data_IF_031988030048
#
_entry.id   IF_031988030048
#
_cell.length_a   1.000
_cell.length_b   1.000
_cell.length_c   1.000
_cell.angle_alpha   90.00
_cell.angle_beta   90.00
_cell.angle_gamma   90.00
#
_symmetry.space_group_name_H-M   'P 1'
#
loop_
_entity.id
_entity.type
_entity.pdbx_description
1 polymer ?
#
# COMPACT_ATOMS: atom_id res chain seq x y z
N UNK A 1 -16.42 -3.83 -7.64
CA UNK A 1 -16.45 -5.31 -6.46
C UNK A 1 -15.36 -6.39 -6.97
N UNK A 2 -16.69 -7.17 -7.92
CA UNK A 2 -15.66 -8.58 -8.71
C UNK A 2 -14.66 -8.13 -9.42
N UNK A 3 -15.13 -7.63 -10.33
CA UNK A 3 -14.07 -7.53 -11.79
C UNK A 3 -12.60 -6.57 -10.52
N UNK A 4 -12.56 -6.26 -9.96
CA UNK A 4 -11.46 -5.44 -9.23
C UNK A 4 -10.97 -6.77 -8.75
N UNK A 5 -11.52 -7.78 -8.15
CA UNK A 5 -10.94 -8.75 -6.92
C UNK A 5 -9.99 -9.59 -8.69
N UNK A 6 -10.34 -9.56 -9.71
CA UNK A 6 -9.93 -10.37 -10.96
C UNK A 6 -9.38 -9.60 -11.93
N UNK A 7 -8.78 -8.44 -11.24
CA UNK A 7 -8.21 -7.68 -12.13
C UNK A 7 -6.99 -8.04 -12.44
N UNK A 8 -6.13 -8.26 -11.57
CA UNK A 8 -4.62 -9.36 -11.45
C UNK A 8 -4.57 -10.28 -12.31
N UNK A 9 -6.30 -10.97 -11.96
CA UNK A 9 -5.87 -12.71 -12.58
C UNK A 9 -6.24 -12.31 -14.39
N UNK A 10 -6.76 -11.31 -14.75
CA UNK A 10 -6.85 -10.67 -16.04
C UNK A 10 -5.63 -10.22 -16.43
N UNK A 11 -5.01 -9.26 -15.96
CA UNK A 11 -3.91 -8.77 -16.18
C UNK A 11 -2.21 -9.57 -16.44
N UNK A 12 -2.83 -10.97 -16.08
CA UNK A 12 -1.69 -11.43 -15.94
C UNK A 12 -1.99 -13.16 -17.44
N UNK A 13 -3.23 -13.06 -17.50
CA UNK A 13 -3.50 -14.06 -18.88
C UNK A 13 -2.68 -13.71 -20.08
N UNK A 14 -2.65 -12.15 -20.39
CA UNK A 14 -1.76 -11.88 -21.86
C UNK A 14 -0.20 -12.30 -21.90
N UNK A 15 0.44 -12.81 -20.33
CA UNK A 15 1.75 -13.08 -20.20
C UNK A 15 1.57 -14.82 -20.24
N UNK A 16 0.43 -15.30 -20.22
CA UNK A 16 0.27 -16.65 -20.30
C UNK A 16 0.12 -17.14 -21.90
N UNK A 17 -0.75 -15.92 -22.76
CA UNK A 17 -0.96 -16.39 -24.14
C UNK A 17 0.56 -16.11 -24.60
N UNK A 18 1.28 -15.28 -24.62
CA UNK A 18 2.51 -15.13 -24.89
C UNK A 18 3.31 -16.10 -24.30
N UNK A 19 3.39 -16.74 -23.76
CA UNK A 19 4.48 -18.27 -23.58
C UNK A 19 3.90 -19.03 -24.39
N UNK A 20 2.26 -19.05 -24.17
CA UNK A 20 1.66 -20.65 -24.63
C UNK A 20 1.87 -20.29 -26.71
N UNK A 21 2.16 -18.96 -27.14
CA UNK A 21 2.81 -18.35 -28.06
C UNK A 21 3.49 -18.96 -28.84
N UNK A 22 4.29 -18.60 -28.32
CA UNK A 22 6.37 -18.65 -28.27
C UNK A 22 6.69 -20.27 -28.23
N UNK A 23 6.11 -20.94 -27.33
CA UNK A 23 5.69 -22.37 -27.32
C UNK A 23 5.64 -22.72 -28.14
N UNK A 24 4.20 -22.61 -28.59
CA UNK A 24 3.79 -22.97 -30.03
C UNK A 24 4.52 -23.32 -31.24
N UNK A 25 4.91 -21.64 -31.85
CA UNK A 25 6.21 -21.75 -32.47
C UNK A 25 7.22 -22.04 -32.43
N UNK A 26 7.58 -22.42 -31.26
CA UNK A 26 9.52 -23.05 -31.27
C UNK A 26 9.02 -24.86 -31.55
N UNK A 27 7.40 -25.26 -30.91
CA UNK A 27 7.47 -26.23 -31.08
C UNK A 27 6.98 -27.09 -32.25
N UNK A 28 5.84 -26.33 -32.87
CA UNK A 28 5.39 -26.98 -34.12
C UNK A 28 5.47 -25.86 -35.42
N UNK A 29 6.26 -24.55 -35.43
CA UNK A 29 6.98 -23.95 -36.74
C UNK A 29 8.36 -24.28 -36.85
N UNK A 30 9.07 -23.92 -35.55
CA UNK A 30 10.10 -24.48 -35.64
C UNK A 30 11.14 -25.71 -35.41
N UNK A 31 10.36 -26.53 -35.21
CA UNK A 31 10.38 -27.79 -34.56
C UNK A 31 12.23 -27.88 -34.17
N UNK A 32 12.25 -27.29 -33.40
CA UNK A 32 13.36 -27.12 -32.11
C UNK A 32 13.38 -28.25 -31.26
N UNK A 33 14.12 -29.29 -31.60
CA UNK A 33 14.18 -30.31 -30.16
C UNK A 33 14.44 -29.66 -29.30
N UNK A 34 14.16 -30.88 -28.01
CA UNK A 34 13.77 -30.66 -26.52
C UNK A 34 15.20 -30.02 -25.95
N UNK A 35 15.13 -28.66 -25.91
CA UNK A 35 16.18 -27.30 -25.03
C UNK A 35 16.62 -27.74 -23.87
N UNK A 36 15.54 -28.20 -22.84
CA UNK A 36 15.86 -28.76 -21.43
C UNK A 36 14.34 -29.71 -21.01
N UNK A 37 14.37 -30.49 -19.94
CA UNK A 37 13.23 -31.06 -19.65
C UNK A 37 13.04 -30.45 -18.10
N UNK A 38 11.76 -30.86 -17.99
CA UNK A 38 10.64 -30.02 -16.94
C UNK A 38 11.34 -30.42 -15.66
N UNK A 39 12.54 -31.50 -15.69
CA UNK A 39 13.23 -31.55 -14.19
C UNK A 39 14.40 -30.92 -14.22
N UNK A 40 14.79 -30.51 -15.03
CA UNK A 40 16.37 -29.64 -15.24
C UNK A 40 15.95 -27.80 -15.00
N UNK A 41 14.22 -27.82 -15.38
CA UNK A 41 14.17 -26.48 -14.60
C UNK A 41 13.53 -26.37 -13.48
N UNK A 42 13.72 -27.03 -12.73
CA UNK A 42 13.00 -28.01 -10.93
C UNK A 42 13.67 -27.18 -10.32
N UNK A 43 15.28 -26.92 -10.21
CA UNK A 43 16.00 -25.67 -9.67
C UNK A 43 15.53 -24.20 -10.22
N UNK A 44 15.39 -23.76 -10.63
CA UNK A 44 15.41 -22.75 -11.40
C UNK A 44 13.45 -22.39 -10.70
N UNK A 45 12.55 -22.88 -10.91
CA UNK A 45 11.32 -23.02 -10.28
C UNK A 45 11.26 -22.45 -8.55
N UNK A 46 11.81 -23.74 -8.06
CA UNK A 46 12.58 -23.55 -6.75
C UNK A 46 12.53 -22.01 -6.46
N UNK A 47 14.25 -21.45 -7.09
CA UNK A 47 15.02 -20.38 -6.50
C UNK A 47 13.66 -19.37 -7.13
N UNK A 48 13.07 -19.12 -8.13
CA UNK A 48 11.86 -18.03 -8.42
C UNK A 48 11.20 -18.03 -6.85
N UNK A 49 10.62 -19.47 -6.65
CA UNK A 49 9.83 -19.35 -6.01
C UNK A 49 9.90 -18.81 -4.35
N UNK A 50 11.14 -19.81 -3.87
CA UNK A 50 11.77 -18.96 -2.65
C UNK A 50 11.69 -17.40 -2.79
N UNK A 51 12.65 -16.85 -3.53
CA UNK A 51 12.46 -14.66 -3.77
C UNK A 51 10.91 -14.32 -3.70
N UNK A 52 10.27 -14.91 -4.79
CA UNK A 52 9.15 -14.67 -4.15
C UNK A 52 8.27 -14.66 -3.24
N UNK A 53 8.40 -15.82 -2.65
CA UNK A 53 7.93 -15.52 -1.17
C UNK A 53 8.54 -14.75 -0.28
N UNK A 54 9.87 -14.70 -0.06
CA UNK A 54 10.28 -13.83 0.35
C UNK A 54 10.00 -12.02 0.25
N UNK A 55 10.19 -11.72 -0.90
CA UNK A 55 9.56 -10.43 -1.42
C UNK A 55 7.59 -10.31 -1.01
N UNK A 56 7.11 -11.42 -1.12
CA UNK A 56 5.59 -11.43 -0.81
C UNK A 56 5.81 -11.18 0.39
N UNK A 57 6.61 -11.91 1.50
CA UNK A 57 6.54 -11.35 2.75
C UNK A 57 6.99 -10.58 3.39
N UNK A 58 7.92 -9.83 2.70
CA UNK A 58 8.01 -8.30 3.29
C UNK A 58 7.04 -7.82 3.09
N UNK A 59 6.50 -7.46 1.65
CA UNK A 59 5.44 -6.74 1.25
C UNK A 59 4.40 -6.79 2.14
N UNK A 60 4.01 -7.88 2.39
CA UNK A 60 2.63 -8.54 3.00
C UNK A 60 2.66 -7.59 4.66
N UNK A 61 4.19 -7.84 5.31
CA UNK A 61 4.22 -7.13 6.30
C UNK A 61 3.57 -5.60 6.15
N UNK A 62 4.35 -4.73 5.66
CA UNK A 62 4.23 -3.96 5.30
C UNK A 62 2.70 -2.91 4.82
N UNK A 63 2.00 -4.26 4.23
CA UNK A 63 0.32 -3.46 3.77
C UNK A 63 -0.25 -3.74 5.32
N UNK A 64 0.20 -4.79 5.92
CA UNK A 64 -0.91 -5.06 6.74
C UNK A 64 -0.72 -3.74 8.28
N UNK A 65 0.35 -3.72 8.41
CA UNK A 65 1.13 -2.80 9.28
C UNK A 65 0.06 -1.05 8.08
N UNK A 66 0.56 -1.12 7.13
CA UNK A 66 -0.09 -0.01 6.66
C UNK A 66 -2.06 0.68 6.57
N UNK A 67 -2.47 -0.61 6.80
CA UNK A 67 -3.93 -0.82 7.37
C UNK A 67 -4.34 -0.63 8.32
N UNK A 68 -3.61 -0.56 9.59
CA UNK A 68 -3.82 -0.21 11.00
C UNK A 68 -3.36 1.48 10.87
N UNK A 69 -2.56 2.03 10.29
CA UNK A 69 -2.02 3.50 10.41
C UNK A 69 -3.70 4.38 9.99
N UNK A 70 -4.04 4.25 8.96
CA UNK A 70 -5.38 5.39 9.32
C UNK A 70 -6.01 5.29 10.23
N UNK A 71 -6.16 4.01 11.22
CA UNK A 71 -6.95 4.26 12.07
C UNK A 71 -6.32 4.84 13.45
N UNK A 72 -5.08 4.90 13.36
CA UNK A 72 -4.01 5.23 14.35
C UNK A 72 -4.44 6.88 13.96
N UNK A 73 -4.17 7.53 12.86
CA UNK A 73 -4.55 9.07 12.63
C UNK A 73 -5.81 9.18 12.72
N UNK A 74 -6.72 8.38 12.56
CA UNK A 74 -8.49 9.07 13.15
C UNK A 74 -8.43 9.22 14.39
N UNK A 75 -7.57 8.21 15.42
CA UNK A 75 -8.36 8.11 16.89
C UNK A 75 -7.15 9.41 16.99
N UNK A 76 -5.84 9.54 16.93
CA UNK A 76 -4.84 10.88 16.70
C UNK A 76 -5.87 12.59 17.22
N UNK A 77 -6.18 12.38 15.75
CA UNK A 77 -6.99 13.90 15.20
C UNK A 77 -8.50 13.91 16.25
N UNK A 78 -9.38 12.74 16.93
CA UNK A 78 -10.26 12.57 17.33
C UNK A 78 -9.95 13.11 19.00
N UNK A 79 -8.28 12.26 19.41
CA UNK A 79 -8.05 12.29 20.88
C UNK A 79 -7.79 13.95 21.11
N UNK A 80 -7.21 14.24 19.83
CA UNK A 80 -6.43 15.47 20.12
C UNK A 80 -7.72 16.63 20.73
N UNK A 81 -8.50 16.74 19.46
CA UNK A 81 -10.06 17.71 19.46
C UNK A 81 -10.04 17.50 20.26
N UNK A 82 -10.68 16.55 21.03
CA UNK A 82 -10.99 15.38 22.37
C UNK A 82 -10.93 16.38 23.67
N UNK A 83 -8.90 16.42 23.40
CA UNK A 83 -8.37 17.02 24.56
C UNK A 83 -8.21 18.50 24.63
N UNK A 84 -8.48 19.12 23.42
CA UNK A 84 -7.94 20.71 23.29
C UNK A 84 -9.46 21.16 24.12
N UNK A 85 -10.94 20.54 23.86
CA UNK A 85 -12.13 20.64 23.76
C UNK A 85 -12.54 20.59 25.35
N UNK A 86 -11.79 19.32 26.16
CA UNK A 86 -12.17 19.05 27.82
C UNK A 86 -10.93 20.31 28.39
N UNK A 87 -10.10 20.49 27.98
CA UNK A 87 -9.19 21.90 28.90
C UNK A 87 -9.89 23.41 28.71
N UNK A 88 -10.30 23.80 27.26
CA UNK A 88 -11.76 25.03 27.59
C UNK A 88 -13.36 24.74 28.22
N UNK A 89 -13.57 23.54 27.95
CA UNK A 89 -14.73 23.29 28.74
C UNK A 89 -14.73 23.80 29.95
N UNK A 90 -13.28 23.20 30.65
CA UNK A 90 -12.97 23.50 32.13
C UNK A 90 -12.83 24.38 32.53
N UNK A 91 -12.52 25.38 31.41
CA UNK A 91 -12.40 27.21 31.55
C UNK A 91 -13.82 27.99 31.02
N UNK A 92 -15.01 27.14 30.79
CA UNK A 92 -15.92 27.70 30.32
C UNK A 92 -15.41 28.99 29.06
N UNK A 93 -14.45 28.09 28.01
CA UNK A 93 -13.80 28.58 27.23
C UNK A 93 -14.98 28.41 25.41
N UNK A 94 -15.20 28.82 24.88
CA UNK A 94 -15.66 29.01 23.40
C UNK A 94 -14.63 27.57 22.79
N UNK A 95 -15.05 26.49 22.55
CA UNK A 95 -13.90 25.32 22.05
C UNK A 95 -14.60 24.84 20.55
N UNK A 96 -15.43 25.37 19.56
CA UNK A 96 -15.87 25.09 18.30
C UNK A 96 -14.40 25.60 17.43
N UNK A 97 -13.55 26.30 17.88
CA UNK A 97 -12.44 27.48 16.58
C UNK A 97 -11.45 26.04 16.78
N UNK A 98 -11.06 25.40 18.34
CA UNK A 98 -10.05 24.05 18.65
C UNK A 98 -10.19 22.82 17.60
N UNK A 99 -11.86 22.82 17.52
CA UNK A 99 -12.21 21.22 16.91
C UNK A 99 -12.14 21.61 15.11
N UNK A 100 -12.17 23.40 14.89
CA UNK A 100 -12.32 23.30 13.65
C UNK A 100 -10.87 23.62 12.98
N UNK A 101 -10.20 24.07 13.91
CA UNK A 101 -8.39 23.93 13.33
C UNK A 101 -7.89 22.19 13.19
N UNK A 102 -8.29 21.45 14.35
CA UNK A 102 -8.24 20.26 14.27
C UNK A 102 -8.73 19.38 12.78
N UNK A 103 -9.63 20.13 12.22
CA UNK A 103 -10.77 19.44 11.30
C UNK A 103 -9.85 19.51 10.16
N UNK A 104 -9.52 20.61 9.86
CA UNK A 104 -8.88 21.52 8.94
C UNK A 104 -7.19 20.88 8.65
N UNK A 105 -6.82 20.51 9.49
CA UNK A 105 -5.57 19.97 9.47
C UNK A 105 -5.84 18.01 8.92
N UNK A 106 -6.69 17.83 9.51
CA UNK A 106 -7.38 16.13 8.99
C UNK A 106 -7.83 15.92 7.60
N UNK A 107 -8.58 17.67 7.45
CA UNK A 107 -8.93 17.39 5.81
C UNK A 107 -7.66 17.55 4.77
N UNK A 108 -6.71 18.62 5.41
CA UNK A 108 -4.85 18.29 4.66
C UNK A 108 -4.28 16.94 4.58
N UNK A 109 -4.51 16.52 6.36
CA UNK A 109 -3.54 15.09 5.69
C UNK A 109 -4.90 13.88 4.66
N UNK A 110 -5.64 13.81 4.99
CA UNK A 110 -6.22 13.14 3.90
C UNK A 110 -6.18 13.51 2.20
N UNK A 111 -6.20 14.80 1.52
CA UNK A 111 -5.97 15.25 0.58
C UNK A 111 -4.58 15.29 0.64
N UNK A 112 -3.51 14.84 1.13
CA UNK A 112 -2.24 14.55 1.12
C UNK A 112 -1.89 13.16 1.21
N UNK A 113 -2.95 12.09 1.36
CA UNK A 113 -3.29 10.59 1.03
C UNK A 113 -3.89 10.37 -0.17
N UNK A 114 -4.31 11.43 -0.21
CA UNK A 114 -5.03 11.26 -2.08
C UNK A 114 -3.80 12.17 -3.52
N UNK A 115 -2.68 11.98 -2.83
CA UNK A 115 -1.95 12.67 -3.69
C UNK A 115 -2.27 14.06 -3.85
N UNK A 116 -3.16 14.93 -3.20
CA UNK A 116 -3.59 16.09 -3.91
C UNK A 116 -2.86 17.45 -3.36
N UNK A 117 -1.70 16.90 -2.45
CA UNK A 117 -1.14 17.73 -1.64
C UNK A 117 0.15 17.53 -1.36
N UNK A 118 1.27 17.84 -1.14
CA UNK A 118 2.51 17.77 -1.11
C UNK A 118 3.21 17.33 0.23
N UNK A 119 4.04 16.52 1.05
CA UNK A 119 4.63 16.72 2.09
C UNK A 119 4.92 17.94 2.77
N UNK A 120 5.47 18.91 1.99
CA UNK A 120 5.57 20.31 2.95
C UNK A 120 4.40 20.82 3.44
N UNK A 121 3.28 20.63 2.78
CA UNK A 121 1.90 21.12 2.91
C UNK A 121 1.18 20.37 3.95
N UNK A 122 1.70 19.25 4.01
CA UNK A 122 0.91 18.87 5.06
C UNK A 122 1.72 18.71 6.30
N UNK A 123 3.14 18.86 6.63
CA UNK A 123 3.50 19.15 7.54
C UNK A 123 3.39 20.50 7.97
N UNK A 124 3.36 21.73 6.95
CA UNK A 124 2.95 23.19 7.56
C UNK A 124 1.43 22.82 8.27
N UNK A 125 0.72 22.54 7.64
CA UNK A 125 -0.70 21.81 8.39
C UNK A 125 -0.82 21.46 9.76
N UNK A 126 0.43 20.44 9.66
CA UNK A 126 0.69 19.60 10.98
C UNK A 126 0.84 20.69 11.80
N UNK A 127 1.88 21.49 11.84
CA UNK A 127 2.60 22.51 13.00
C UNK A 127 1.37 23.20 13.52
N UNK A 128 0.01 23.57 13.24
CA UNK A 128 -0.80 24.00 13.43
C UNK A 128 -1.22 23.64 14.62
N UNK A 129 -1.56 22.23 14.87
CA UNK A 129 -1.59 21.52 16.12
C UNK A 129 -0.47 21.54 17.10
N UNK A 130 0.41 22.05 17.06
CA UNK A 130 1.40 22.72 17.99
C UNK A 130 1.25 24.47 18.53
N UNK A 131 1.51 24.70 17.50
CA UNK A 131 0.11 26.44 17.70
C UNK A 131 -0.99 26.27 18.58
N UNK A 132 -1.86 25.54 18.13
CA UNK A 132 -3.19 24.79 19.14
C UNK A 132 -2.78 24.65 20.44
N UNK A 133 -1.66 24.01 20.80
CA UNK A 133 -1.35 23.55 22.23
C UNK A 133 -1.01 25.01 23.07
N UNK A 134 -0.49 25.71 22.31
CA UNK A 134 0.16 27.62 22.87
C UNK A 134 -1.15 28.14 23.24
N UNK A 135 -2.45 28.29 22.12
CA UNK A 135 -3.60 29.14 21.96
C UNK A 135 -4.63 28.46 23.43
N UNK A 136 -4.38 27.15 23.29
CA UNK A 136 -5.56 26.58 24.64
C UNK A 136 -4.77 26.95 25.97
N UNK A 137 -3.31 26.96 25.66
CA UNK A 137 -2.96 27.58 27.51
C UNK A 137 -2.90 28.78 27.68
N UNK A 138 -2.86 29.83 26.68
CA UNK A 138 -3.40 31.23 26.61
C UNK A 138 -4.91 31.17 26.99
N UNK A 139 -6.07 30.88 26.60
CA UNK A 139 -7.32 30.47 26.90
C UNK A 139 -7.27 30.19 28.69
N UNK A 140 -6.46 29.73 28.97
CA UNK A 140 -6.10 28.89 30.75
C UNK A 140 -6.12 27.72 30.74
N UNK A 141 -5.84 26.74 29.81
CA UNK A 141 -5.97 25.61 29.77
C UNK A 141 -5.17 24.73 30.72
N UNK A 142 -5.65 23.57 31.35
CA UNK A 142 -4.96 23.17 32.67
C UNK A 142 -3.50 22.06 32.07
N UNK A 143 -2.51 22.27 32.57
CA UNK A 143 -1.49 21.63 32.25
C UNK A 143 -1.28 20.37 32.22
N UNK A 144 -2.15 19.47 33.08
CA UNK A 144 -2.33 18.08 32.62
C UNK A 144 -3.11 18.08 31.07
N UNK A 145 -3.95 18.71 30.42
CA UNK A 145 -4.35 18.37 29.62
C UNK A 145 -3.38 19.30 28.03
N UNK A 146 -2.70 20.30 28.60
CA UNK A 146 -1.60 20.60 27.73
C UNK A 146 -0.57 19.41 27.14
N UNK A 147 -0.24 18.83 28.35
CA UNK A 147 0.82 17.03 28.08
C UNK A 147 0.19 16.67 27.39
N UNK A 148 -0.90 16.06 27.70
CA UNK A 148 -2.03 15.30 26.94
C UNK A 148 -1.72 15.56 25.33
N UNK A 149 -2.08 16.54 24.68
CA UNK A 149 -2.21 16.87 23.69
C UNK A 149 -0.90 16.83 23.43
N UNK A 150 0.12 17.58 23.71
CA UNK A 150 1.68 17.54 22.98
C UNK A 150 2.16 15.84 23.18
N UNK A 151 1.69 14.72 24.03
CA UNK A 151 2.06 13.17 23.53
C UNK A 151 1.43 12.73 22.55
N UNK A 152 -0.68 13.31 22.13
CA UNK A 152 -1.11 12.79 21.03
C UNK A 152 -0.42 13.39 19.60
N UNK A 153 -0.14 14.31 20.16
CA UNK A 153 0.91 15.65 19.07
C UNK A 153 1.77 14.45 18.22
N UNK A 154 2.78 14.06 18.85
CA UNK A 154 4.10 13.23 19.04
C UNK A 154 3.75 11.83 18.78
N UNK A 155 2.85 11.31 19.36
CA UNK A 155 1.93 10.13 18.46
C UNK A 155 1.41 10.13 16.94
N UNK A 156 0.77 11.14 16.71
CA UNK A 156 0.31 11.70 15.44
C UNK A 156 1.47 11.82 14.41
N UNK A 157 2.61 12.47 15.03
CA UNK A 157 3.46 12.63 14.47
C UNK A 157 4.60 11.41 13.80
N UNK A 158 4.89 10.57 14.69
CA UNK A 158 5.74 9.37 14.71
C UNK A 158 4.29 8.26 13.46
N UNK A 159 3.24 8.32 13.82
CA UNK A 159 2.38 7.97 12.88
C UNK A 159 2.53 8.26 11.16
N UNK A 160 2.36 10.10 11.27
CA UNK A 160 2.71 10.40 10.03
C UNK A 160 4.34 10.29 9.11
N UNK A 161 4.91 10.26 9.62
CA UNK A 161 6.59 10.42 9.52
C UNK A 161 6.73 8.74 9.19
N UNK A 162 6.03 7.62 9.60
CA UNK A 162 5.87 5.83 9.58
C UNK A 162 4.99 5.75 7.91
N UNK A 163 3.90 6.90 8.16
CA UNK A 163 3.07 6.56 6.44
C UNK A 163 4.26 7.40 5.58
N UNK A 164 4.85 8.53 5.67
CA UNK A 164 5.58 9.27 4.89
C UNK A 164 6.45 8.56 4.27
N UNK A 165 7.07 7.51 5.16
CA UNK A 165 8.56 6.48 4.39
C UNK A 165 7.68 5.30 3.92
N UNK A 166 6.79 4.62 4.69
CA UNK A 166 5.94 3.59 4.28
C UNK A 166 5.85 4.16 2.18
N UNK A 167 5.53 4.97 2.14
CA UNK A 167 4.83 5.87 0.61
C UNK A 167 6.21 6.02 -0.39
N UNK A 168 7.36 6.87 0.46
CA UNK A 168 8.18 7.14 -0.58
C UNK A 168 9.22 5.94 -0.81
N UNK A 169 9.50 5.38 0.16
CA UNK A 169 10.54 4.38 0.11
C UNK A 169 9.74 3.11 -0.61
N UNK A 170 10.01 2.27 -2.10
CA UNK A 170 10.06 1.02 -2.63
C UNK A 170 10.79 0.13 -1.60
N UNK A 171 9.55 -1.18 -1.57
CA UNK A 171 10.51 -2.18 -0.58
C UNK A 171 11.40 -2.64 -1.41
N UNK A 172 12.70 -2.79 -1.60
CA UNK A 172 14.21 -2.93 -1.95
C UNK A 172 14.09 -2.99 -3.62
N UNK A 173 14.41 -1.60 -4.36
CA UNK A 173 14.06 -1.95 -6.18
C UNK A 173 15.14 -2.66 -6.49
N UNK A 174 16.50 -3.17 -5.92
CA UNK A 174 17.07 -4.34 -6.28
C UNK A 174 16.85 -5.57 -6.87
N UNK A 175 15.54 -5.58 -5.32
CA UNK A 175 15.07 -7.17 -5.29
C UNK A 175 14.16 -7.06 -6.12
N UNK A 176 13.05 -6.23 -6.69
CA UNK A 176 12.49 -5.64 -7.88
C UNK A 176 12.53 -6.30 -8.82
N UNK A 177 14.13 -5.33 -9.32
CA UNK A 177 14.57 -5.99 -10.84
C UNK A 177 15.41 -7.40 -10.67
N UNK A 178 15.59 -7.88 -9.57
CA UNK A 178 15.92 -9.60 -9.58
C UNK A 178 14.90 -10.35 -10.13
N UNK A 179 13.67 -10.39 -8.77
CA UNK A 179 12.92 -10.73 -8.45
C UNK A 179 11.97 -10.55 -10.44
N UNK A 180 12.00 -9.82 -11.37
CA UNK A 180 11.18 -9.07 -12.70
C UNK A 180 11.99 -10.10 -13.91
N UNK A 181 13.70 -10.14 -13.34
CA UNK A 181 14.38 -11.33 -14.38
C UNK A 181 14.24 -12.25 -14.07
N UNK A 182 14.11 -12.61 -12.53
CA UNK A 182 13.63 -14.14 -12.78
C UNK A 182 12.84 -15.00 -13.24
N UNK A 183 11.60 -14.46 -13.15
CA UNK A 183 10.01 -14.31 -13.01
C UNK A 183 10.11 -14.48 -15.02
N UNK A 184 10.58 -13.85 -15.41
CA UNK A 184 11.25 -13.70 -17.05
C UNK A 184 11.31 -14.82 -17.29
N UNK A 185 12.30 -14.91 -16.86
CA UNK A 185 13.34 -15.86 -17.26
C UNK A 185 12.84 -17.38 -17.00
N UNK A 186 12.07 -17.76 -16.54
CA UNK A 186 11.19 -18.56 -15.71
C UNK A 186 10.16 -18.50 -16.99
N UNK A 187 9.42 -18.10 -17.19
CA UNK A 187 8.43 -17.80 -18.05
C UNK A 187 8.87 -18.20 -19.78
N UNK A 188 10.47 -17.69 -20.39
CA UNK A 188 10.80 -18.15 -21.36
C UNK A 188 11.16 -19.48 -21.04
N UNK A 189 11.53 -20.23 -20.11
CA UNK A 189 12.21 -21.35 -19.70
C UNK A 189 11.20 -22.51 -19.88
N UNK A 190 10.09 -21.85 -19.13
CA UNK A 190 8.71 -22.72 -19.72
C UNK A 190 7.63 -22.89 -21.34
N UNK A 191 8.42 -21.76 -21.86
CA UNK A 191 8.05 -21.87 -23.15
C UNK A 191 8.55 -23.02 -24.16
N UNK A 192 9.93 -23.04 -23.60
CA UNK A 192 10.64 -24.22 -24.37
C UNK A 192 11.09 -25.49 -23.77
N UNK A 193 10.60 -25.71 -22.66
CA UNK A 193 10.46 -26.92 -21.82
C UNK A 193 10.21 -28.61 -22.17
N UNK A 194 10.31 -29.41 -22.68
CA UNK A 194 9.62 -30.42 -23.13
C UNK A 194 8.92 -31.31 -21.92
N UNK A 195 8.14 -31.82 -22.03
CA UNK A 195 7.26 -32.21 -21.30
C UNK A 195 7.20 -33.85 -21.75
N UNK A 196 7.18 -35.50 -20.89
CA UNK A 196 6.44 -36.46 -21.37
C UNK A 196 5.27 -36.88 -22.10
N UNK A 197 3.99 -35.90 -21.82
CA UNK A 197 2.79 -35.96 -21.81
C UNK A 197 2.09 -34.79 -22.61
N UNK A 198 1.86 -35.04 -24.31
CA UNK A 198 1.75 -34.19 -24.70
C UNK A 198 0.78 -33.58 -24.21
N UNK A 199 -0.45 -33.66 -23.43
CA UNK A 199 -1.43 -32.80 -22.76
C UNK A 199 -0.94 -31.97 -21.39
N UNK A 200 0.16 -32.49 -21.16
CA UNK A 200 0.75 -32.01 -19.86
C UNK A 200 1.85 -30.96 -20.31
N UNK A 201 2.26 -30.90 -21.39
CA UNK A 201 2.90 -29.62 -22.66
C UNK A 201 2.20 -28.24 -22.41
N UNK A 202 1.14 -28.07 -22.16
CA UNK A 202 0.27 -27.13 -22.43
C UNK A 202 -0.28 -26.81 -20.92
N UNK A 203 -0.95 -27.65 -19.91
CA UNK A 203 -1.27 -27.53 -18.98
C UNK A 203 -0.11 -27.01 -17.65
N UNK A 204 1.00 -27.57 -17.79
CA UNK A 204 2.23 -26.75 -16.66
C UNK A 204 2.47 -25.69 -17.00
N UNK A 205 3.00 -25.57 -18.31
CA UNK A 205 3.41 -24.48 -18.84
C UNK A 205 1.99 -22.91 -18.35
N UNK A 206 0.95 -23.23 -19.05
CA UNK A 206 0.11 -22.43 -18.64
C UNK A 206 0.06 -21.80 -17.15
N UNK A 207 -0.43 -22.88 -16.14
CA UNK A 207 -0.82 -22.91 -15.15
C UNK A 207 0.51 -22.12 -13.59
N UNK A 208 1.50 -22.47 -14.22
CA UNK A 208 2.59 -22.28 -13.57
C UNK A 208 2.93 -20.50 -14.22
N UNK A 209 2.75 -20.46 -15.47
CA UNK A 209 3.34 -18.71 -16.10
C UNK A 209 2.15 -17.76 -15.62
N UNK A 210 0.70 -18.68 -15.37
CA UNK A 210 0.10 -17.44 -14.85
C UNK A 210 -0.17 -17.45 -13.07
N UNK A 211 0.25 -18.71 -12.42
CA UNK A 211 0.82 -18.36 -11.20
C UNK A 211 1.74 -17.30 -10.99
N UNK A 212 2.89 -17.44 -11.38
CA UNK A 212 4.10 -16.40 -11.54
C UNK A 212 4.14 -15.11 -11.89
N UNK A 213 3.39 -14.94 -12.95
CA UNK A 213 2.97 -13.98 -13.28
C UNK A 213 2.12 -12.63 -12.41
N UNK A 214 0.85 -13.57 -12.38
CA UNK A 214 -0.37 -13.18 -10.99
C UNK A 214 0.63 -12.69 -9.54
N UNK A 215 1.59 -13.50 -9.17
CA UNK A 215 2.61 -13.72 -7.89
C UNK A 215 3.57 -12.02 -8.22
N UNK A 216 4.04 -11.53 -9.30
CA UNK A 216 4.95 -10.68 -9.47
C UNK A 216 3.83 -9.99 -9.59
N UNK A 217 3.02 -9.75 -10.43
CA UNK A 217 1.82 -8.51 -10.00
C UNK A 217 1.22 -8.31 -8.91
N UNK A 218 0.69 -8.95 -7.80
CA UNK A 218 0.67 -8.97 -6.35
C UNK A 218 1.67 -8.24 -5.67
N UNK A 219 2.86 -8.80 -5.57
CA UNK A 219 3.91 -7.70 -4.90
C UNK A 219 3.63 -6.22 -5.47
N UNK A 220 3.99 -6.18 -6.46
CA UNK A 220 4.02 -4.84 -7.47
C UNK A 220 2.63 -3.98 -6.40
N UNK A 221 1.15 -4.45 -6.86
CA UNK A 221 0.10 -3.92 -6.29
C UNK A 221 -0.11 -3.54 -4.20
N UNK A 222 0.78 -4.68 -4.02
CA UNK A 222 0.84 -4.28 -2.74
C UNK A 222 2.03 -3.50 -1.80
N UNK A 223 2.81 -2.77 -2.58
CA UNK A 223 3.92 -2.20 -2.63
C UNK A 223 3.83 -0.85 -2.31
N UNK A 224 2.77 -0.71 -2.54
CA UNK A 224 2.70 1.41 -2.83
C UNK A 224 0.66 0.77 -2.11
N UNK A 225 0.87 0.60 -0.94
CA UNK A 225 -0.51 0.67 0.18
C UNK A 225 -1.35 1.77 -0.29
N UNK A 226 -0.61 2.88 -0.20
CA UNK A 226 -1.46 4.83 0.18
C UNK A 226 -1.41 5.30 -1.22
N UNK A 227 -1.65 4.59 -2.50
CA UNK A 227 -1.61 4.92 -4.01
C UNK A 227 -2.40 5.63 -4.48
N UNK A 228 -3.28 5.78 -3.56
CA UNK A 228 -4.76 6.60 -3.50
C UNK A 228 -4.92 7.42 -4.83
N UNK A 229 -3.64 8.17 -5.14
CA UNK A 229 -3.78 9.13 -6.46
C UNK A 229 -2.68 9.03 -7.24
N UNK A 230 -2.78 7.41 -7.84
CA UNK A 230 -1.52 6.73 -9.02
C UNK A 230 -3.00 6.49 -9.41
N UNK A 231 -2.82 6.28 -10.91
CA UNK A 231 -3.72 5.32 -11.98
C UNK A 231 -5.10 6.52 -12.26
N UNK A 232 -4.69 8.04 -11.91
CA UNK A 232 -6.03 9.03 -12.28
C UNK A 232 -7.16 8.61 -11.22
N UNK A 233 -6.92 8.13 -10.12
CA UNK A 233 -7.47 8.31 -9.01
C UNK A 233 -8.89 6.84 -9.14
N UNK A 234 -7.80 5.53 -9.67
CA UNK A 234 -8.44 4.51 -9.65
C UNK A 234 -7.83 3.63 -8.73
N UNK A 235 -6.93 3.71 -7.81
CA UNK A 235 -6.37 3.43 -7.04
C UNK A 235 -5.70 1.73 -7.52
N UNK A 236 -5.19 1.29 -6.38
CA UNK A 236 -4.44 0.02 -6.69
C UNK A 236 -5.95 -0.87 -6.23
N UNK A 237 -5.58 -2.38 -6.55
CA UNK A 237 -6.61 -3.24 -5.84
C UNK A 237 -6.14 -3.64 -4.29
N UNK A 238 -5.38 -3.07 -4.00
CA UNK A 238 -4.54 -3.41 -2.46
C UNK A 238 -4.47 -1.93 -2.23
N UNK A 239 -5.55 -0.94 -2.37
CA UNK A 239 -5.43 0.43 -1.37
C UNK A 239 -5.77 -0.02 -0.13
N UNK A 240 -4.96 0.64 1.17
CA UNK A 240 -5.29 0.82 2.08
C UNK A 240 -7.04 1.37 2.75
N UNK A 241 -7.66 1.13 3.61
CA UNK A 241 -8.73 2.42 3.64
C UNK A 241 -8.35 2.96 4.78
N UNK A 242 -8.79 4.19 3.65
CA UNK A 242 -8.97 5.92 4.79
C UNK A 242 -9.76 6.29 5.22
N UNK A 243 -11.34 5.32 5.39
CA UNK A 243 -12.48 5.69 5.89
C UNK A 243 -12.41 6.37 7.37
N UNK A 244 -11.40 5.15 8.00
CA UNK A 244 -11.27 6.10 9.56
C UNK A 244 -11.10 7.49 9.70
N UNK A 245 -9.85 8.18 8.38
CA UNK A 245 -10.01 9.47 8.59
C UNK A 245 -10.90 9.90 8.38
N UNK A 246 -11.37 9.75 7.59
CA UNK A 246 -12.44 10.50 6.70
C UNK A 246 -13.86 10.84 7.43
N UNK A 247 -14.14 9.72 8.45
CA UNK A 247 -14.74 9.25 9.66
C UNK A 247 -14.46 10.68 10.89
N UNK A 248 -13.24 10.34 10.92
CA UNK A 248 -13.08 10.96 12.29
C UNK A 248 -12.89 12.98 11.67
N UNK A 249 -12.44 13.11 10.44
CA UNK A 249 -12.82 14.55 10.20
C UNK A 249 -14.04 15.18 9.93
N UNK A 250 -14.74 13.97 9.50
CA UNK A 250 -16.45 14.05 9.09
C UNK A 250 -16.90 14.56 10.79
N UNK A 251 -17.12 14.22 11.59
CA UNK A 251 -17.36 14.37 13.15
C UNK A 251 -16.63 15.35 13.80
N UNK A 252 -15.23 15.93 13.62
CA UNK A 252 -14.85 16.98 13.95
C UNK A 252 -15.59 18.26 13.20
N UNK A 253 -16.23 18.54 12.22
CA UNK A 253 -17.09 19.21 11.26
C UNK A 253 -18.27 19.42 11.80
N UNK A 254 -18.88 18.37 12.71
CA UNK A 254 -20.61 17.72 12.55
C UNK A 254 -20.55 18.57 14.07
N UNK A 255 -19.38 18.33 14.56
CA UNK A 255 -19.69 18.21 16.34
C UNK A 255 -20.30 17.05 17.03
N UNK A 256 -20.18 16.07 16.80
CA UNK A 256 -20.69 15.11 17.29
C UNK A 256 -19.23 14.20 17.51
#
# INVERSE_FOLDING_TARGET
MLFDRFRLLFSSAPVVAVVLLVRYLVQEVWDIGEVATFGEIGSVITGVTLILGFMLGGVLADYKESERLPAVVGAGLTGFSATSALALIAKDQEHAWARRRVADVGETIHAWLMGKKSDAEMWAAHADLTRLVTDVEKAGGGTHYLGRMMTVNGELTATLNRIAVIRNTSFVQSGYVLMTFLVFILQLSLAVVSFPSTVMSWIAPSVLSLAYAYLLLLVRDLDNPFGHGDNDGHGSGADVDITPIISAVSGLKTGL
#
